data_IF_375929265067
#
_entry.id   IF_375929265067
#
_cell.length_a   1.000
_cell.length_b   1.000
_cell.length_c   1.000
_cell.angle_alpha   90.00
_cell.angle_beta   90.00
_cell.angle_gamma   90.00
#
_symmetry.space_group_name_H-M   'P 1'
#
loop_
_entity.id
_entity.type
_entity.pdbx_description
1 polymer ?
#
# COMPACT_ATOMS: atom_id res chain seq x y z
N UNK A 1 -9.22 -6.15 28.73
CA UNK A 1 -9.03 -5.32 28.80
C UNK A 1 -9.10 -4.70 27.18
N UNK A 2 -9.53 -3.55 26.76
CA UNK A 2 -9.98 -3.17 25.28
C UNK A 2 -9.09 -2.69 24.79
N UNK A 3 -8.73 -3.84 23.55
CA UNK A 3 -7.40 -3.46 22.95
C UNK A 3 -7.32 -2.04 22.31
N UNK A 4 -6.72 -0.91 22.28
CA UNK A 4 -6.46 0.25 21.51
C UNK A 4 -6.63 0.10 20.01
N UNK A 5 -6.58 1.24 19.47
CA UNK A 5 -6.83 0.88 18.09
C UNK A 5 -5.02 0.84 17.88
N UNK A 6 -4.30 1.93 18.16
CA UNK A 6 -2.53 1.77 17.53
C UNK A 6 -2.27 0.17 18.07
N UNK A 7 -2.47 -0.29 19.32
CA UNK A 7 -1.81 -1.29 19.18
C UNK A 7 -2.71 -2.61 18.44
N UNK A 8 -3.90 -2.59 17.96
CA UNK A 8 -4.49 -3.40 16.97
C UNK A 8 -3.59 -3.42 15.85
N UNK A 9 -3.17 -1.94 15.06
CA UNK A 9 -2.78 -1.44 14.17
C UNK A 9 -1.46 -1.92 14.48
N UNK A 10 -0.55 -2.00 14.83
CA UNK A 10 0.66 -2.79 15.67
C UNK A 10 0.40 -4.33 15.37
N UNK A 11 0.02 -4.96 16.29
CA UNK A 11 -0.32 -6.02 16.26
C UNK A 11 -0.62 -7.03 14.40
N UNK A 12 -1.83 -5.83 14.22
CA UNK A 12 -1.88 -6.47 12.19
C UNK A 12 -0.36 -6.29 11.74
N UNK A 13 0.54 -5.12 12.03
CA UNK A 13 1.68 -4.78 10.89
C UNK A 13 2.60 -6.22 11.47
N UNK A 14 2.91 -6.99 12.71
CA UNK A 14 3.67 -7.67 13.07
C UNK A 14 3.42 -9.29 12.74
N UNK A 15 1.90 -9.50 12.32
CA UNK A 15 1.28 -10.37 12.04
C UNK A 15 1.27 -10.76 10.31
N UNK A 16 1.52 -9.65 9.61
CA UNK A 16 1.43 -9.52 8.22
C UNK A 16 3.03 -9.89 8.19
N UNK A 17 4.28 -9.41 9.16
CA UNK A 17 5.94 -9.69 8.81
C UNK A 17 5.99 -10.95 9.17
N UNK A 18 5.31 -11.41 10.31
CA UNK A 18 5.45 -13.31 10.75
C UNK A 18 4.61 -14.06 9.47
N UNK A 19 4.15 -13.69 8.24
CA UNK A 19 4.04 -14.32 7.01
C UNK A 19 1.81 -14.94 7.20
N UNK A 20 1.41 -13.95 8.17
CA UNK A 20 -0.13 -14.32 8.12
C UNK A 20 -0.82 -14.23 7.03
N UNK A 21 -1.51 -14.76 6.36
CA UNK A 21 -2.54 -14.45 5.29
C UNK A 21 -3.22 -13.40 4.97
N UNK A 22 -3.22 -12.65 3.79
CA UNK A 22 -3.85 -10.95 3.83
C UNK A 22 -5.42 -11.40 4.28
N UNK A 23 -6.20 -12.28 4.01
CA UNK A 23 -7.39 -12.72 4.00
C UNK A 23 -7.84 -12.31 5.66
N UNK A 24 -7.24 -13.21 6.28
CA UNK A 24 -7.03 -12.81 8.41
C UNK A 24 -6.77 -11.49 8.65
N UNK A 25 -5.90 -10.78 7.68
CA UNK A 25 -5.33 -9.21 8.22
C UNK A 25 -6.18 -8.24 7.67
N UNK A 26 -7.17 -8.48 6.49
CA UNK A 26 -8.15 -7.68 6.05
C UNK A 26 -9.52 -7.12 7.31
N UNK A 27 -10.05 -8.10 7.94
CA UNK A 27 -11.20 -7.51 8.83
C UNK A 27 -10.36 -6.51 10.23
N UNK A 28 -8.84 -7.00 10.49
CA UNK A 28 -8.02 -6.32 11.62
C UNK A 28 -8.16 -5.04 11.14
N UNK A 29 -7.47 -4.78 9.87
CA UNK A 29 -7.24 -3.71 9.13
C UNK A 29 -8.34 -2.43 8.68
N UNK A 30 -9.43 -3.39 8.87
CA UNK A 30 -11.16 -2.91 8.30
C UNK A 30 -11.52 -2.22 9.56
N UNK A 31 -11.13 -2.89 10.65
CA UNK A 31 -11.30 -2.17 12.76
C UNK A 31 -10.86 -0.95 12.42
N UNK A 32 -9.27 -1.40 12.61
CA UNK A 32 -8.52 -0.08 12.41
C UNK A 32 -9.20 1.00 11.13
N UNK A 33 -8.90 1.14 10.57
CA UNK A 33 -9.70 2.36 9.43
C UNK A 33 -11.32 2.64 10.52
N UNK A 34 -12.25 1.90 10.88
CA UNK A 34 -13.45 2.38 11.40
C UNK A 34 -13.22 2.95 12.02
N UNK A 35 -12.28 2.51 12.87
CA UNK A 35 -12.06 3.27 14.57
C UNK A 35 -10.89 4.23 14.68
N UNK A 36 -10.20 4.51 13.64
CA UNK A 36 -9.35 5.90 13.24
C UNK A 36 -9.19 6.06 11.98
N UNK A 37 -10.48 6.72 11.39
CA UNK A 37 -10.71 7.21 9.68
C UNK A 37 -9.57 8.16 9.32
N UNK A 38 -8.76 8.21 10.34
CA UNK A 38 -7.90 9.66 10.20
C UNK A 38 -6.38 8.70 9.64
N UNK A 39 -6.23 7.58 10.29
CA UNK A 39 -5.11 7.05 9.94
C UNK A 39 -4.84 6.79 8.51
N UNK A 40 -3.77 7.19 7.72
CA UNK A 40 -3.48 7.06 6.68
C UNK A 40 -2.74 5.82 6.17
N UNK A 41 -1.64 5.40 7.26
CA UNK A 41 -0.89 4.05 7.44
C UNK A 41 -2.16 2.87 7.18
N UNK A 42 -3.29 2.99 8.47
CA UNK A 42 -4.35 2.07 7.94
C UNK A 42 -4.65 1.83 6.56
N UNK A 43 -4.98 3.03 5.61
CA UNK A 43 -5.69 2.98 4.31
C UNK A 43 -4.51 2.25 3.55
N UNK A 44 -3.14 2.46 3.87
CA UNK A 44 -2.29 2.36 2.98
C UNK A 44 -1.99 0.51 2.99
N UNK A 45 -2.16 0.33 4.33
CA UNK A 45 -1.94 -1.61 4.36
C UNK A 45 -3.21 -1.93 3.90
N UNK A 46 -4.18 -1.63 4.07
CA UNK A 46 -5.69 -2.09 3.59
C UNK A 46 -5.68 -2.22 1.99
N UNK A 47 -5.33 -1.09 1.86
CA UNK A 47 -5.17 -1.04 0.38
C UNK A 47 -4.08 -2.57 -0.53
N UNK A 48 -3.01 -2.40 0.38
CA UNK A 48 -1.78 -3.40 -0.26
C UNK A 48 -2.22 -5.08 -0.16
N UNK A 49 -3.19 -4.94 1.23
CA UNK A 49 -3.88 -6.65 1.15
C UNK A 49 -5.00 -6.65 0.74
N UNK A 50 -5.70 -5.58 -0.20
CA UNK A 50 -6.79 -5.95 -0.89
C UNK A 50 -5.92 -6.29 -2.42
N UNK A 51 -4.77 -5.77 -2.86
CA UNK A 51 -4.21 -6.22 -4.15
C UNK A 51 -3.70 -7.30 -4.39
N UNK A 52 -2.91 -7.13 -2.79
CA UNK A 52 -2.04 -9.47 -2.82
C UNK A 52 -2.98 -10.46 -3.15
N UNK A 53 -4.50 -9.69 -2.57
CA UNK A 53 -5.57 -10.83 -2.55
C UNK A 53 -6.55 -10.46 -4.16
N UNK A 54 -5.79 -9.76 -4.93
CA UNK A 54 -6.81 -9.34 -6.36
C UNK A 54 -8.10 -8.86 -6.33
N UNK A 55 -7.94 -7.86 -5.48
CA UNK A 55 -9.14 -7.23 -5.36
C UNK A 55 -9.20 -5.65 -5.39
N UNK A 56 -8.73 -5.54 -7.10
CA UNK A 56 -8.42 -4.44 -7.53
C UNK A 56 -9.14 -3.02 -6.79
N UNK A 57 -10.47 -2.99 -7.33
CA UNK A 57 -11.61 -1.82 -6.76
C UNK A 57 -11.95 -1.37 -5.69
N UNK A 58 -11.65 -2.77 -4.55
CA UNK A 58 -11.43 -2.70 -3.27
C UNK A 58 -9.96 -1.22 -2.72
N UNK A 59 -9.14 -2.16 -3.24
CA UNK A 59 -7.50 -1.23 -3.15
C UNK A 59 -7.66 0.19 -3.73
N UNK A 60 -8.54 0.41 -4.63
CA UNK A 60 -8.16 1.98 -5.23
C UNK A 60 -9.12 2.60 -4.32
N UNK A 61 -10.29 2.24 -3.78
CA UNK A 61 -10.69 2.77 -2.48
C UNK A 61 -9.84 3.32 -1.66
N UNK A 62 -9.36 1.97 -0.90
CA UNK A 62 -8.76 2.35 0.17
C UNK A 62 -7.24 3.17 -0.13
N UNK A 63 -6.62 2.83 -1.35
CA UNK A 63 -5.31 3.88 -1.73
C UNK A 63 -5.73 5.15 -1.83
N UNK A 64 -7.12 5.88 -2.64
CA UNK A 64 -7.38 7.23 -2.47
C UNK A 64 -7.70 7.82 -1.46
N UNK A 65 -8.34 6.77 -0.50
CA UNK A 65 -8.36 7.36 1.21
C UNK A 65 -6.62 7.98 1.58
N UNK A 66 -5.99 6.68 1.75
CA UNK A 66 -4.51 6.95 1.96
C UNK A 66 -3.78 7.95 1.35
N UNK A 67 -3.57 8.46 0.34
CA UNK A 67 -2.96 9.31 -0.41
C UNK A 67 -4.30 10.57 -0.20
N UNK A 68 -5.32 11.00 -0.06
CA UNK A 68 -5.73 12.17 0.66
C UNK A 68 -5.16 12.21 2.04
N UNK A 69 -5.23 11.44 3.06
CA UNK A 69 -5.38 11.77 4.30
C UNK A 69 -3.19 11.72 4.43
N UNK A 70 -2.67 11.57 3.60
CA UNK A 70 -1.02 11.74 3.71
C UNK A 70 -0.48 11.44 1.92
N UNK A 71 -0.89 13.02 1.80
CA UNK A 71 -0.03 13.17 0.50
C UNK A 71 1.57 13.19 0.51
N UNK A 72 1.84 12.52 1.44
CA UNK A 72 3.57 12.33 0.84
C UNK A 72 3.83 11.21 1.23
N UNK A 73 2.62 9.95 1.40
CA UNK A 73 3.03 8.34 1.32
C UNK A 73 3.39 8.04 -0.20
N UNK A 74 4.03 7.83 0.08
CA UNK A 74 5.24 6.77 -1.85
C UNK A 74 4.40 5.98 -1.51
N UNK A 75 4.32 4.82 -0.27
CA UNK A 75 3.85 3.64 -0.63
C UNK A 75 2.20 3.69 -0.81
N UNK A 76 1.79 4.57 -0.27
CA UNK A 76 -0.01 4.69 -0.58
C UNK A 76 -0.12 5.13 -2.20
N UNK A 77 1.09 5.82 -2.69
CA UNK A 77 0.53 5.94 -3.90
C UNK A 77 1.22 4.82 -4.89
N UNK A 78 1.87 4.65 -4.90
CA UNK A 78 2.11 3.17 -5.58
C UNK A 78 1.04 1.84 -5.49
N UNK A 79 0.09 2.21 -4.35
CA UNK A 79 -0.72 1.13 -3.83
C UNK A 79 -2.01 1.73 -5.15
N UNK A 80 -2.05 3.16 -4.77
CA UNK A 80 -3.32 3.64 -5.72
C UNK A 80 -2.72 3.56 -7.61
N UNK A 81 -1.54 3.38 -7.81
CA UNK A 81 -0.84 3.24 -8.89
C UNK A 81 -1.40 1.93 -9.30
N UNK A 82 -0.58 0.75 -8.47
CA UNK A 82 -1.40 -0.46 -9.27
C UNK A 82 -2.93 -1.04 -9.08
N UNK A 83 -3.56 -0.22 -8.10
CA UNK A 83 -4.87 -0.46 -8.39
C UNK A 83 -5.71 0.38 -9.44
N UNK A 84 -4.99 1.12 -9.97
CA UNK A 84 -5.01 1.67 -10.89
C UNK A 84 -5.22 0.86 -12.28
N UNK A 85 -3.79 0.47 -12.46
CA UNK A 85 -3.21 -0.33 -13.29
C UNK A 85 -4.26 -1.71 -13.20
N UNK A 86 -4.52 -2.06 -12.58
CA UNK A 86 -5.73 -3.50 -12.48
C UNK A 86 -6.91 -3.46 -12.48
N UNK A 87 -7.27 -1.86 -12.81
CA UNK A 87 -8.71 -1.26 -13.04
C UNK A 87 -8.50 -0.71 -13.97
N UNK A 88 -7.36 -0.84 -15.15
CA UNK A 88 -7.43 0.03 -16.17
C UNK A 88 -7.90 1.56 -16.66
N UNK A 89 -7.84 2.21 -14.66
CA UNK A 89 -8.02 3.53 -14.94
C UNK A 89 -6.66 4.33 -15.23
N UNK A 90 -7.08 5.50 -16.25
CA UNK A 90 -5.98 6.43 -16.87
C UNK A 90 -5.35 6.86 -15.73
N UNK A 91 -4.25 7.66 -15.73
CA UNK A 91 -3.82 8.81 -15.20
C UNK A 91 -2.41 8.62 -14.02
N UNK A 92 -1.68 7.19 -13.83
CA UNK A 92 -0.61 7.00 -13.40
C UNK A 92 0.40 7.81 -13.56
N UNK A 93 0.85 8.26 -14.21
CA UNK A 93 2.28 9.20 -14.83
C UNK A 93 2.49 10.04 -13.45
N UNK A 94 1.14 10.94 -13.25
CA UNK A 94 1.30 11.90 -12.13
C UNK A 94 1.58 11.15 -10.71
N UNK A 95 1.59 9.95 -10.58
CA UNK A 95 1.70 9.48 -9.03
C UNK A 95 2.98 9.10 -9.29
N UNK A 96 3.01 8.68 -10.62
CA UNK A 96 5.15 7.79 -10.32
C UNK A 96 5.56 9.06 -9.83
N UNK A 97 5.48 9.65 -11.00
CA UNK A 97 6.57 11.18 -11.07
C UNK A 97 6.40 11.62 -9.45
N UNK A 98 5.24 11.59 -8.70
CA UNK A 98 5.87 12.24 -7.44
C UNK A 98 6.03 11.22 -6.27
N UNK A 99 6.00 9.98 -6.45
CA UNK A 99 6.93 8.94 -6.21
C UNK A 99 8.35 9.15 -6.48
N UNK A 100 8.51 9.19 -7.45
CA UNK A 100 10.11 9.46 -7.61
C UNK A 100 10.67 10.62 -7.01
N UNK A 101 10.14 11.77 -6.93
CA UNK A 101 10.04 12.62 -5.97
C UNK A 101 10.35 12.74 -4.86
N UNK A 102 9.62 11.85 -4.16
CA UNK A 102 9.68 11.33 -2.55
C UNK A 102 10.71 10.75 -1.91
N UNK A 103 11.01 9.61 -3.54
CA UNK A 103 12.13 8.39 -2.92
C UNK A 103 13.65 8.85 -3.38
N UNK A 104 13.89 10.10 -4.22
CA UNK A 104 14.70 11.18 -4.62
C UNK A 104 15.16 12.03 -3.30
N UNK A 105 14.14 12.89 -2.93
CA UNK A 105 14.44 13.76 -1.87
C UNK A 105 14.63 13.04 -0.15
N UNK A 106 14.13 11.49 0.10
CA UNK A 106 14.35 10.73 1.26
C UNK A 106 14.96 9.35 0.63
N UNK A 107 16.11 8.93 1.34
CA UNK A 107 16.42 7.87 1.10
C UNK A 107 15.62 6.61 1.58
N UNK A 108 15.72 6.94 2.97
CA UNK A 108 14.43 6.49 3.92
C UNK A 108 13.43 5.79 3.25
N UNK A 109 12.73 6.47 2.36
CA UNK A 109 11.35 6.39 1.92
C UNK A 109 11.69 5.68 0.48
N UNK A 110 12.96 5.86 -0.37
CA UNK A 110 13.04 5.08 -1.25
C UNK A 110 13.90 3.33 -1.05
N UNK A 111 13.94 2.87 0.46
CA UNK A 111 14.38 1.44 0.83
C UNK A 111 13.23 1.33 0.86
N UNK A 112 11.98 2.19 1.82
CA UNK A 112 10.92 0.59 2.11
C UNK A 112 10.26 0.83 1.66
N UNK A 113 10.44 1.62 0.20
CA UNK A 113 9.23 1.28 -1.13
C UNK A 113 10.17 0.02 -1.73
N UNK A 114 11.17 0.19 -1.87
CA UNK A 114 12.07 -1.15 -2.47
C UNK A 114 11.87 -2.09 -1.62
N UNK A 115 11.83 -2.25 -0.44
CA UNK A 115 11.29 -3.46 0.34
C UNK A 115 9.83 -3.63 0.13
N UNK A 116 9.01 -3.00 0.02
CA UNK A 116 7.73 -3.49 -0.11
C UNK A 116 7.19 -4.00 -1.58
N UNK A 117 8.39 -3.59 -2.40
CA UNK A 117 7.96 -3.84 -4.17
C UNK A 117 8.42 -5.36 -3.87
N UNK A 118 9.68 -5.77 -3.36
CA UNK A 118 10.17 -7.01 -3.03
C UNK A 118 9.29 -8.24 -2.62
N UNK A 119 8.85 -7.09 -1.16
CA UNK A 119 7.67 -8.72 -0.36
C UNK A 119 6.44 -8.55 -1.24
N UNK A 120 5.83 -7.75 -1.98
CA UNK A 120 5.09 -8.01 -2.89
C UNK A 120 5.66 -9.14 -3.92
N UNK A 121 6.11 -9.27 -4.34
CA UNK A 121 7.24 -10.54 -5.23
C UNK A 121 7.36 -11.47 -4.64
N UNK A 122 7.30 -11.77 -3.40
CA UNK A 122 7.59 -12.83 -2.50
C UNK A 122 6.14 -13.37 -2.58
N UNK A 123 5.15 -12.48 -2.27
CA UNK A 123 3.75 -12.81 -1.95
C UNK A 123 2.60 -13.27 -3.06
N UNK A 124 3.37 -12.49 -4.03
CA UNK A 124 2.22 -12.46 -5.43
C UNK A 124 3.41 -12.72 -6.53
N UNK A 125 3.82 -13.36 -6.70
CA UNK A 125 4.93 -14.27 -7.94
C UNK A 125 3.98 -13.29 -9.30
N UNK A 126 5.10 -12.81 -10.40
CA UNK A 126 4.37 -12.84 -11.78
C UNK A 126 3.75 -10.92 -11.23
N UNK A 127 3.41 -10.60 -10.43
CA UNK A 127 2.63 -9.50 -10.28
C UNK A 127 3.28 -8.25 -11.55
N UNK A 128 2.77 -8.56 -12.39
CA UNK A 128 2.86 -7.97 -13.55
C UNK A 128 2.86 -5.80 -13.80
N UNK A 129 1.71 -5.55 -12.83
CA UNK A 129 1.69 -4.55 -12.39
C UNK A 129 3.01 -3.62 -11.44
N UNK A 130 2.92 -4.29 -10.78
CA UNK A 130 4.53 -3.95 -9.77
C UNK A 130 5.31 -4.65 -10.38
N UNK A 131 5.84 -5.22 -11.52
CA UNK A 131 7.25 -5.14 -11.84
C UNK A 131 7.43 -3.96 -12.96
N UNK A 132 5.88 -3.49 -13.53
CA UNK A 132 5.75 -2.09 -14.55
C UNK A 132 5.95 -0.73 -13.61
N UNK A 133 5.62 -0.94 -12.53
CA UNK A 133 5.99 -0.29 -11.09
C UNK A 133 7.09 0.15 -10.68
N UNK A 134 8.13 -1.09 -10.74
CA UNK A 134 9.46 -1.18 -10.07
C UNK A 134 10.40 -0.50 -11.29
N UNK A 135 10.31 -0.59 -12.66
CA UNK A 135 10.85 -0.46 -13.95
C UNK A 135 10.52 1.40 -14.12
N UNK A 136 9.34 1.78 -13.89
CA UNK A 136 8.98 3.24 -13.83
C UNK A 136 9.84 3.61 -12.80
N UNK A 137 9.53 3.49 -11.63
CA UNK A 137 10.29 3.91 -10.54
C UNK A 137 11.91 4.06 -10.58
N UNK A 138 12.55 2.83 -11.28
CA UNK A 138 14.01 3.30 -11.54
C UNK A 138 14.51 4.36 -12.85
N UNK A 139 13.53 4.47 -13.64
CA UNK A 139 13.97 5.25 -14.75
C UNK A 139 13.90 6.88 -13.81
N UNK A 140 14.16 7.23 -13.13
CA UNK A 140 13.54 9.10 -12.48
C UNK A 140 15.76 9.18 -12.45
#
# INVERSE_FOLDING_TARGET
MTQTVDSLFDEGIERYKAGEAPETLIPVFQEVCNRSRKSSSAWTCLAWLYLLLEKPNQAYEAAQKAVKLNPQDPQARVNLVLAMLETSKKGVRQHIEIVQQLVMAVPELRDEVAQNIEDGFVRKPGWQSLERVKVWLSEA
#
